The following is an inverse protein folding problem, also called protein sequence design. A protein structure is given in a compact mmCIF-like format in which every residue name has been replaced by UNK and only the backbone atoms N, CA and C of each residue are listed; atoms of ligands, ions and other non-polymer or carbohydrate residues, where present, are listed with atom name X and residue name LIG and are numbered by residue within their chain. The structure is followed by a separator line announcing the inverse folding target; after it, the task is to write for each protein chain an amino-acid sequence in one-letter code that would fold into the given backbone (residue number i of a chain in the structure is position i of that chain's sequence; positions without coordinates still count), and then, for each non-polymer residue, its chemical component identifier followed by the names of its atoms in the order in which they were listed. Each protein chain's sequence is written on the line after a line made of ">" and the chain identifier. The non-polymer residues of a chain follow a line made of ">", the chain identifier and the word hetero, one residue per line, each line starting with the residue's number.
data_IF_124181324956
#
_entry.id   IF_124181324956
#
_cell.length_a   1.000
_cell.length_b   1.000
_cell.length_c   1.000
_cell.angle_alpha   90.00
_cell.angle_beta   90.00
_cell.angle_gamma   90.00
#
_symmetry.space_group_name_H-M   'P 1'
#
loop_
_entity.id
_entity.type
_entity.pdbx_description
1 polymer ?
#
# COMPACT_ATOMS: atom_id res chain seq x y z
N UNK A 1 -19.85 -19.30 -17.69
CA UNK A 1 -18.02 -18.89 -17.93
C UNK A 1 -18.37 -18.43 -19.53
N UNK A 2 -18.09 -17.44 -20.06
CA UNK A 2 -18.03 -16.85 -21.28
C UNK A 2 -17.12 -17.06 -22.14
N UNK A 3 -16.98 -17.75 -22.95
CA UNK A 3 -15.74 -18.16 -23.58
C UNK A 3 -15.51 -16.42 -24.28
N UNK A 4 -14.22 -16.17 -23.93
CA UNK A 4 -13.40 -14.58 -24.14
C UNK A 4 -13.10 -14.84 -25.30
N UNK A 5 -14.18 -14.35 -26.28
CA UNK A 5 -13.01 -14.36 -27.48
C UNK A 5 -11.22 -13.61 -28.07
N UNK A 6 -10.66 -14.38 -28.72
CA UNK A 6 -9.66 -13.33 -29.10
C UNK A 6 -10.01 -12.34 -30.23
N UNK A 7 -9.70 -10.74 -30.56
CA UNK A 7 -9.61 -10.96 -31.43
C UNK A 7 -8.32 -10.34 -33.11
N UNK A 8 -8.25 -10.54 -33.88
CA UNK A 8 -6.71 -10.68 -34.43
C UNK A 8 -7.08 -9.84 -35.38
N UNK A 9 -5.79 -8.93 -35.70
CA UNK A 9 -5.66 -7.41 -36.32
C UNK A 9 -4.56 -7.98 -37.47
N UNK A 10 -4.52 -7.45 -38.48
CA UNK A 10 -3.58 -7.62 -39.70
C UNK A 10 -2.84 -6.39 -39.55
N UNK A 11 -1.95 -6.61 -40.82
CA UNK A 11 -0.97 -5.11 -40.88
C UNK A 11 -1.75 -4.18 -41.70
N UNK A 12 -3.06 -4.42 -42.20
CA UNK A 12 -4.12 -3.52 -42.63
C UNK A 12 -4.38 -2.35 -41.63
N UNK A 13 -4.61 -3.14 -40.49
CA UNK A 13 -5.28 -2.58 -39.22
C UNK A 13 -6.85 -3.03 -39.30
N UNK A 14 -7.61 -4.28 -39.96
CA UNK A 14 -8.50 -4.86 -40.00
C UNK A 14 -8.75 -5.87 -38.61
N UNK A 15 -9.84 -5.69 -38.31
CA UNK A 15 -10.49 -6.31 -36.83
C UNK A 15 -11.44 -7.19 -37.21
N UNK A 16 -10.90 -8.51 -36.78
CA UNK A 16 -11.78 -9.54 -36.78
C UNK A 16 -11.75 -10.73 -35.65
N UNK A 17 -13.05 -10.78 -35.07
CA UNK A 17 -13.36 -11.71 -34.01
C UNK A 17 -12.89 -13.06 -34.04
N UNK A 18 -12.17 -13.22 -33.30
CA UNK A 18 -11.35 -14.65 -33.57
C UNK A 18 -12.19 -15.45 -31.97
N UNK A 19 -12.99 -16.54 -32.50
CA UNK A 19 -13.86 -17.75 -31.48
C UNK A 19 -12.47 -18.25 -31.17
N UNK A 20 -11.56 -18.38 -30.73
CA UNK A 20 -10.78 -19.54 -30.02
C UNK A 20 -10.43 -19.46 -28.88
N UNK A 21 -10.19 -20.73 -28.05
CA UNK A 21 -10.24 -20.60 -26.63
C UNK A 21 -8.62 -20.53 -26.45
N UNK A 22 -8.33 -20.03 -25.35
CA UNK A 22 -6.72 -19.80 -24.65
C UNK A 22 -6.24 -21.06 -25.01
N UNK A 23 -6.07 -22.43 -25.35
CA UNK A 23 -5.21 -23.43 -25.12
C UNK A 23 -5.32 -23.72 -26.79
N UNK A 24 -6.56 -23.43 -27.41
CA UNK A 24 -6.04 -23.72 -28.76
C UNK A 24 -4.81 -22.83 -29.34
N UNK A 25 -4.45 -20.67 -28.95
CA UNK A 25 -3.66 -20.34 -29.28
C UNK A 25 -2.58 -20.54 -29.14
N UNK A 26 -2.59 -21.14 -27.46
CA UNK A 26 -1.27 -21.63 -26.98
C UNK A 26 -0.82 -23.14 -27.78
N UNK A 27 -1.37 -23.65 -28.78
CA UNK A 27 -1.30 -24.71 -29.16
C UNK A 27 -0.80 -24.53 -30.56
N UNK A 28 -1.25 -23.15 -31.05
CA UNK A 28 -1.21 -22.81 -31.98
C UNK A 28 0.42 -22.06 -32.65
N UNK A 29 0.92 -21.12 -31.17
CA UNK A 29 2.44 -20.83 -31.01
C UNK A 29 2.81 -21.94 -30.29
N UNK A 30 3.76 -22.14 -30.63
CA UNK A 30 4.56 -23.59 -29.34
C UNK A 30 5.12 -22.75 -28.26
N UNK A 31 4.65 -22.23 -27.78
CA UNK A 31 4.20 -21.58 -26.44
C UNK A 31 4.98 -22.47 -25.23
N UNK A 32 5.81 -22.40 -24.45
CA UNK A 32 6.08 -23.35 -23.06
C UNK A 32 5.82 -22.35 -22.02
N UNK A 33 5.46 -22.77 -20.68
CA UNK A 33 5.63 -21.93 -19.72
C UNK A 33 6.84 -21.71 -19.62
N UNK A 34 7.07 -20.10 -18.77
CA UNK A 34 6.01 -19.07 -18.19
C UNK A 34 5.16 -18.37 -19.44
N UNK A 35 5.28 -18.91 -20.61
CA UNK A 35 4.93 -17.86 -21.93
C UNK A 35 3.66 -18.03 -22.23
N UNK A 36 3.06 -18.65 -21.78
CA UNK A 36 1.64 -19.14 -21.92
C UNK A 36 0.71 -18.02 -21.48
N UNK A 37 -0.14 -17.70 -23.01
CA UNK A 37 -1.35 -16.35 -22.53
C UNK A 37 -2.24 -16.25 -21.40
N UNK A 38 -2.43 -16.18 -20.34
CA UNK A 38 -3.57 -15.69 -19.38
C UNK A 38 -3.67 -15.10 -18.70
N UNK A 39 -4.47 -13.94 -18.34
CA UNK A 39 -4.84 -13.11 -17.50
C UNK A 39 -4.25 -13.53 -16.19
N UNK A 40 -3.64 -14.31 -15.75
CA UNK A 40 -3.25 -15.13 -14.25
C UNK A 40 -2.59 -15.53 -14.44
N UNK A 41 -1.15 -15.55 -15.62
CA UNK A 41 -0.17 -15.52 -16.01
C UNK A 41 0.81 -14.58 -15.57
N UNK A 42 1.88 -14.69 -15.01
CA UNK A 42 2.82 -13.61 -14.64
C UNK A 42 3.15 -12.35 -15.63
N UNK A 43 3.63 -11.35 -15.60
CA UNK A 43 3.59 -10.21 -16.20
C UNK A 43 4.76 -10.51 -17.27
N UNK A 44 4.72 -10.76 -18.63
CA UNK A 44 5.83 -11.38 -19.56
C UNK A 44 5.87 -10.36 -20.49
N UNK A 45 6.60 -9.94 -20.66
CA UNK A 45 7.40 -9.50 -22.21
C UNK A 45 8.37 -10.05 -22.76
N UNK A 46 7.92 -11.67 -24.00
CA UNK A 46 8.75 -12.29 -24.23
C UNK A 46 9.15 -12.04 -25.88
N UNK A 47 10.03 -12.09 -26.02
CA UNK A 47 10.15 -12.90 -28.14
C UNK A 47 10.40 -14.54 -27.71
N UNK A 48 9.84 -14.96 -28.05
CA UNK A 48 10.02 -16.89 -28.30
C UNK A 48 9.60 -17.01 -29.59
N UNK A 49 10.97 -16.86 -30.34
CA UNK A 49 10.90 -18.05 -32.15
C UNK A 49 10.23 -16.63 -33.34
N UNK A 50 10.31 -15.55 -32.33
CA UNK A 50 9.96 -14.26 -33.76
C UNK A 50 8.28 -14.21 -33.45
N UNK A 51 8.22 -14.41 -32.75
CA UNK A 51 6.31 -14.52 -31.92
C UNK A 51 6.72 -13.31 -30.61
N UNK A 52 6.60 -12.54 -30.73
CA UNK A 52 6.16 -11.58 -29.47
C UNK A 52 5.07 -11.65 -28.63
N UNK A 53 5.12 -12.23 -27.28
CA UNK A 53 4.28 -12.24 -26.32
C UNK A 53 4.48 -11.01 -25.30
N UNK A 54 2.97 -10.58 -25.28
CA UNK A 54 2.81 -9.70 -24.07
C UNK A 54 1.64 -10.05 -23.13
N UNK A 55 2.06 -10.82 -21.87
CA UNK A 55 1.27 -11.13 -20.99
C UNK A 55 1.30 -9.92 -19.86
N UNK A 56 0.24 -9.12 -20.00
CA UNK A 56 0.75 -7.53 -18.80
C UNK A 56 -1.06 -7.78 -18.56
N UNK A 57 -1.00 -7.55 -17.04
CA UNK A 57 -2.27 -7.34 -16.02
C UNK A 57 -3.65 -7.15 -16.62
N UNK A 58 -3.70 -5.21 -17.70
CA UNK A 58 -4.46 -5.30 -18.67
C UNK A 58 -4.36 -5.27 -19.93
N UNK A 59 -3.31 -5.78 -20.34
CA UNK A 59 -3.33 -6.44 -22.20
C UNK A 59 -2.38 -8.12 -21.81
N UNK A 60 -3.27 -8.56 -22.65
CA UNK A 60 -2.84 -10.01 -23.26
C UNK A 60 -2.62 -9.85 -24.59
N UNK A 61 -1.70 -9.87 -25.15
CA UNK A 61 -1.34 -9.98 -26.71
C UNK A 61 -0.65 -11.19 -27.16
N UNK A 62 -0.54 -11.68 -28.42
CA UNK A 62 0.79 -12.30 -29.27
C UNK A 62 0.54 -11.47 -30.45
N UNK A 63 1.82 -11.03 -30.82
CA UNK A 63 2.53 -10.44 -32.48
C UNK A 63 3.24 -11.48 -33.15
N UNK A 64 2.64 -11.73 -33.80
CA UNK A 64 3.33 -12.68 -35.09
C UNK A 64 3.21 -12.36 -36.44
N UNK A 65 4.66 -11.99 -36.64
CA UNK A 65 5.03 -11.60 -38.16
C UNK A 65 3.75 -10.00 -38.63
N UNK A 66 2.96 -10.47 -39.51
CA UNK A 66 2.19 -9.04 -39.55
C UNK A 66 0.87 -9.15 -39.07
N UNK A 67 0.82 -9.84 -37.89
CA UNK A 67 -0.52 -10.06 -37.39
C UNK A 67 -0.33 -10.25 -35.79
N UNK A 68 -1.53 -9.47 -34.81
CA UNK A 68 -1.64 -9.40 -33.82
C UNK A 68 -2.70 -10.11 -32.77
N UNK A 69 -2.74 -10.87 -32.29
CA UNK A 69 -3.95 -11.56 -31.70
C UNK A 69 -3.85 -10.77 -30.27
N UNK A 70 -5.03 -10.34 -29.79
CA UNK A 70 -5.84 -9.81 -28.36
C UNK A 70 -6.69 -10.42 -28.11
N UNK A 71 -6.45 -10.61 -26.87
CA UNK A 71 -7.41 -11.43 -25.70
C UNK A 71 -8.38 -10.52 -25.25
N UNK A 72 -9.64 -10.67 -25.84
CA UNK A 72 -10.34 -9.50 -25.64
C UNK A 72 -10.56 -8.83 -23.76
N UNK A 73 -10.11 -7.80 -23.63
CA UNK A 73 -10.55 -7.64 -22.56
C UNK A 73 -11.01 -6.13 -22.48
N UNK A 74 -12.02 -5.34 -21.32
CA UNK A 74 -12.52 -4.21 -21.33
C UNK A 74 -11.82 -2.76 -21.66
N UNK A 75 -10.29 -3.68 -21.23
CA UNK A 75 -9.01 -2.29 -21.71
C UNK A 75 -8.74 -2.40 -23.33
N UNK A 76 -8.53 -3.87 -23.28
CA UNK A 76 -7.77 -4.40 -24.89
C UNK A 76 -8.47 -3.46 -26.16
N UNK A 77 -9.36 -3.36 -25.83
CA UNK A 77 -10.41 -2.07 -26.13
C UNK A 77 -9.28 -1.06 -27.05
N UNK A 78 -9.35 0.07 -26.16
CA UNK A 78 -8.32 0.97 -26.15
C UNK A 78 -7.21 0.97 -27.49
N UNK A 79 -6.22 -0.49 -26.65
CA UNK A 79 -5.29 -0.51 -27.54
C UNK A 79 -5.55 -0.91 -28.98
N UNK A 80 -6.45 -1.47 -28.87
CA UNK A 80 -7.02 -1.68 -30.51
C UNK A 80 -7.44 -0.30 -31.62
N UNK A 81 -7.87 0.15 -30.93
CA UNK A 81 -8.48 1.68 -31.70
C UNK A 81 -7.46 2.30 -31.60
N UNK A 82 -6.16 2.25 -31.06
CA UNK A 82 -5.29 3.53 -31.61
C UNK A 82 -4.19 2.31 -32.36
N UNK A 83 -3.82 1.22 -31.90
CA UNK A 83 -2.82 0.33 -33.24
C UNK A 83 -3.78 0.51 -34.41
N UNK A 84 -5.10 0.11 -34.33
CA UNK A 84 -5.66 0.57 -35.79
C UNK A 84 -5.45 1.74 -36.38
N UNK A 85 -5.48 2.67 -35.77
CA UNK A 85 -5.88 4.22 -36.55
C UNK A 85 -4.19 4.01 -36.34
N UNK A 86 -3.36 4.05 -35.77
CA UNK A 86 -2.07 4.23 -36.30
C UNK A 86 -1.92 3.50 -37.66
N UNK A 87 -2.13 1.98 -37.74
CA UNK A 87 -1.51 1.06 -39.00
C UNK A 87 -2.65 1.79 -40.13
N UNK A 88 -3.61 2.17 -40.03
CA UNK A 88 -4.62 2.87 -40.84
C UNK A 88 -3.90 4.32 -41.84
N UNK A 89 -3.50 5.00 -40.97
CA UNK A 89 -2.39 6.19 -40.94
C UNK A 89 -1.44 6.32 -42.10
N UNK A 90 -0.98 5.07 -41.62
CA UNK A 90 0.79 4.35 -42.32
C UNK A 90 0.08 4.24 -43.65
N UNK A 91 -0.84 3.44 -43.88
CA UNK A 91 -1.18 2.50 -44.98
C UNK A 91 -1.68 3.93 -46.27
N UNK A 92 -2.78 5.11 -45.90
CA UNK A 92 -2.93 6.09 -46.34
C UNK A 92 -1.62 6.96 -46.42
N UNK A 93 -0.62 7.64 -45.91
CA UNK A 93 0.52 7.75 -46.01
C UNK A 93 1.64 6.96 -47.12
N UNK A 94 1.87 5.76 -47.09
CA UNK A 94 2.52 4.80 -47.85
C UNK A 94 2.27 4.73 -49.51
N UNK A 95 1.00 4.91 -49.99
CA UNK A 95 0.76 5.83 -51.75
C UNK A 95 1.62 6.78 -51.64
N UNK A 96 2.47 7.49 -51.00
CA UNK A 96 3.44 8.94 -51.44
C UNK A 96 4.50 8.32 -51.05
N UNK A 97 5.37 7.26 -50.65
CA UNK A 97 6.42 6.93 -49.77
C UNK A 97 7.75 6.11 -50.28
N UNK A 98 8.57 5.65 -50.66
CA UNK A 98 9.69 4.99 -51.18
C UNK A 98 10.14 3.77 -49.82
N UNK A 99 10.09 3.89 -48.60
CA UNK A 99 10.54 3.07 -47.63
C UNK A 99 9.27 2.33 -47.45
N UNK A 100 9.59 1.03 -47.99
CA UNK A 100 9.00 -0.21 -47.60
C UNK A 100 8.89 -0.55 -46.03
N UNK A 101 8.08 0.57 -45.28
CA UNK A 101 7.20 0.25 -43.74
C UNK A 101 6.36 -1.32 -43.31
N UNK A 102 6.33 -2.19 -44.60
CA UNK A 102 6.02 -3.04 -44.83
C UNK A 102 6.88 -4.47 -44.17
N UNK A 103 7.42 -4.05 -43.88
CA UNK A 103 8.66 -5.36 -43.23
C UNK A 103 7.81 -5.57 -41.99
N UNK A 104 7.91 -7.18 -41.93
CA UNK A 104 7.16 -7.63 -40.67
C UNK A 104 7.96 -7.49 -39.15
N UNK A 105 9.11 -6.86 -39.21
CA UNK A 105 9.84 -5.97 -38.21
C UNK A 105 9.34 -4.29 -37.76
N UNK A 106 8.96 -4.04 -38.80
CA UNK A 106 8.73 -2.80 -38.19
C UNK A 106 6.83 -2.60 -37.78
N UNK A 107 5.81 -3.53 -38.62
CA UNK A 107 5.00 -3.88 -37.84
C UNK A 107 5.29 -4.36 -36.22
N UNK A 108 5.62 -5.48 -35.88
CA UNK A 108 6.11 -5.78 -34.96
C UNK A 108 6.66 -4.91 -33.69
N UNK A 109 7.30 -3.83 -33.79
CA UNK A 109 7.97 -3.04 -33.34
C UNK A 109 7.02 -1.83 -32.94
N UNK A 110 6.27 -1.95 -34.20
CA UNK A 110 5.23 -0.47 -33.90
C UNK A 110 3.70 -1.03 -32.96
N UNK A 111 3.42 -2.57 -33.31
CA UNK A 111 2.48 -3.09 -32.17
C UNK A 111 3.10 -3.14 -30.58
N UNK A 112 4.27 -3.65 -30.63
CA UNK A 112 4.94 -3.52 -29.42
C UNK A 112 5.04 -2.13 -28.28
N UNK A 113 5.35 -1.28 -29.39
CA UNK A 113 5.65 0.53 -28.99
C UNK A 113 3.96 0.94 -28.33
N UNK A 114 2.94 0.22 -29.17
CA UNK A 114 1.65 0.93 -29.20
C UNK A 114 0.84 0.01 -27.96
N UNK A 115 1.54 -1.17 -27.84
CA UNK A 115 0.80 -1.94 -26.49
C UNK A 115 1.72 -1.64 -25.11
N UNK A 116 2.89 -0.77 -25.52
CA UNK A 116 3.63 0.11 -24.02
C UNK A 116 3.04 1.06 -23.98
N UNK A 117 2.54 1.53 -24.74
CA UNK A 117 2.19 3.09 -24.82
C UNK A 117 0.53 2.65 -23.91
N UNK A 118 -0.61 1.82 -23.86
CA UNK A 118 -1.28 1.88 -23.55
C UNK A 118 -0.81 1.18 -22.17
N UNK A 119 -0.32 0.57 -21.57
CA UNK A 119 0.31 -0.49 -20.18
C UNK A 119 0.58 1.33 -19.55
N UNK A 120 1.73 2.49 -20.00
CA UNK A 120 1.84 3.38 -19.48
C UNK A 120 0.72 3.85 -18.98
N UNK A 121 0.30 4.42 -20.20
CA UNK A 121 -1.21 5.51 -19.92
C UNK A 121 -1.89 4.90 -18.75
N UNK A 122 -1.78 3.73 -18.06
CA UNK A 122 -2.83 3.27 -16.80
C UNK A 122 -1.70 3.45 -15.42
N UNK A 123 -0.31 2.61 -16.00
CA UNK A 123 0.81 2.72 -14.94
C UNK A 123 1.05 4.15 -14.56
N UNK A 124 1.36 5.06 -15.08
CA UNK A 124 1.33 6.12 -14.81
C UNK A 124 0.57 6.86 -13.54
N UNK A 125 -0.85 7.23 -14.35
CA UNK A 125 -1.70 7.40 -13.21
C UNK A 125 -1.92 6.33 -11.96
N UNK A 126 -1.83 5.24 -11.92
CA UNK A 126 -2.01 4.74 -10.98
C UNK A 126 -1.00 4.74 -10.14
N UNK A 127 0.79 4.93 -10.61
CA UNK A 127 1.20 5.03 -9.85
C UNK A 127 1.52 6.69 -9.20
N UNK A 128 0.86 7.45 -9.28
CA UNK A 128 0.48 9.03 -9.14
C UNK A 128 -0.75 8.97 -7.77
N UNK A 129 -1.43 8.38 -8.23
CA UNK A 129 -2.53 7.92 -7.08
C UNK A 129 -1.97 7.39 -6.03
N UNK A 130 -1.25 6.04 -6.08
CA UNK A 130 -0.05 5.54 -4.74
C UNK A 130 0.57 6.33 -4.06
N UNK A 131 1.07 7.54 -4.70
CA UNK A 131 1.64 8.28 -4.51
C UNK A 131 0.89 9.18 -3.21
N UNK A 132 0.01 9.89 -4.18
CA UNK A 132 -1.20 10.73 -3.43
C UNK A 132 -1.60 10.06 -2.20
N UNK A 133 -2.48 8.64 -1.90
CA UNK A 133 -2.45 7.52 -1.31
C UNK A 133 -1.55 7.70 0.02
N UNK A 134 -0.28 7.53 -0.24
CA UNK A 134 0.92 7.22 0.56
C UNK A 134 1.15 8.61 1.12
N UNK A 135 1.19 9.37 0.97
CA UNK A 135 1.03 10.75 1.52
C UNK A 135 -0.03 11.28 1.97
N UNK A 136 -1.35 10.91 1.90
CA UNK A 136 -2.03 11.07 2.92
C UNK A 136 -2.21 10.18 4.27
N UNK A 137 -1.97 9.04 3.97
CA UNK A 137 -1.76 7.96 5.00
C UNK A 137 -0.49 8.35 5.58
N UNK A 138 0.68 9.12 5.53
CA UNK A 138 1.70 9.34 6.47
C UNK A 138 1.44 10.46 6.87
N UNK A 139 0.66 11.83 6.42
CA UNK A 139 -0.19 12.55 7.36
C UNK A 139 -1.29 12.28 8.59
N UNK A 140 -2.03 11.17 8.21
CA UNK A 140 -2.85 10.66 8.87
C UNK A 140 -1.87 9.84 10.00
N UNK A 141 -1.04 9.20 9.93
CA UNK A 141 -0.46 8.41 11.24
C UNK A 141 0.32 9.44 11.75
N UNK A 142 1.34 10.66 11.41
CA UNK A 142 1.36 11.89 11.94
C UNK A 142 0.45 12.40 12.88
N UNK A 143 -0.77 12.46 12.80
CA UNK A 143 -1.95 12.76 13.44
C UNK A 143 -2.61 11.37 13.93
N UNK A 144 -2.77 10.62 14.34
CA UNK A 144 -3.41 9.61 14.81
C UNK A 144 -3.06 9.21 16.25
N UNK A 145 -4.19 8.42 16.92
CA UNK A 145 -4.12 7.98 18.11
C UNK A 145 -3.88 6.82 18.03
N UNK A 146 -3.41 6.17 19.48
CA UNK A 146 -3.10 5.09 19.58
C UNK A 146 -4.42 4.23 18.77
N UNK A 147 -5.13 4.28 19.30
CA UNK A 147 -6.67 3.74 18.88
C UNK A 147 -6.82 3.46 17.28
N UNK A 148 -6.68 4.22 16.58
CA UNK A 148 -6.56 4.35 15.33
C UNK A 148 -5.17 3.49 15.17
N UNK A 149 -4.26 3.31 15.08
CA UNK A 149 -3.20 2.61 14.92
C UNK A 149 -3.45 0.89 13.97
N UNK A 150 -4.64 0.30 14.39
CA UNK A 150 -4.88 -0.89 13.53
C UNK A 150 -5.51 -0.17 11.95
N UNK A 151 -6.15 0.45 11.96
CA UNK A 151 -6.80 1.09 10.95
C UNK A 151 -5.49 1.49 10.02
N UNK A 152 -4.24 2.48 10.49
CA UNK A 152 -3.30 2.97 10.02
C UNK A 152 -2.49 1.66 9.36
N UNK A 153 -2.02 0.76 10.26
CA UNK A 153 -1.61 -0.70 9.37
C UNK A 153 -2.52 -1.49 8.60
N UNK A 154 -3.46 -1.34 8.88
CA UNK A 154 -4.44 -1.82 7.70
C UNK A 154 -3.98 -1.61 6.16
N UNK A 155 -4.38 -0.31 6.19
CA UNK A 155 -4.21 0.72 5.41
C UNK A 155 -2.72 0.53 4.99
N UNK A 156 -1.50 0.53 5.60
CA UNK A 156 -0.18 0.41 5.10
C UNK A 156 0.28 -0.71 4.21
N UNK A 157 -0.54 -2.08 4.96
CA UNK A 157 -0.48 -3.39 4.34
C UNK A 157 -1.11 -2.80 2.79
N UNK A 158 -1.98 -2.77 2.89
CA UNK A 158 -2.93 -3.37 1.42
C UNK A 158 -2.13 -2.07 0.46
N UNK A 159 -1.69 -0.59 0.68
CA UNK A 159 -0.87 -0.27 0.02
C UNK A 159 0.46 -0.72 0.37
N UNK A 160 1.56 -1.33 0.26
CA UNK A 160 2.14 -2.53 0.26
C UNK A 160 2.10 -3.33 -0.76
N UNK A 161 1.05 -3.49 -0.83
CA UNK A 161 0.68 -5.27 -1.42
C UNK A 161 0.62 -4.44 -2.97
N UNK A 162 -0.30 -3.02 -3.18
CA UNK A 162 -0.30 -2.79 -4.43
C UNK A 162 1.05 -2.12 -5.02
N UNK A 163 1.93 -1.15 -3.96
CA UNK A 163 3.19 -0.52 -4.51
C UNK A 163 4.00 -2.15 -5.17
N UNK A 164 3.85 -3.08 -4.51
CA UNK A 164 4.92 -4.64 -4.70
C UNK A 164 4.16 -4.85 -6.17
N UNK A 165 3.08 -5.22 -6.11
CA UNK A 165 2.29 -5.49 -7.56
C UNK A 165 2.83 -4.82 -8.61
N UNK A 166 2.97 -2.94 -8.32
CA UNK A 166 2.71 -2.07 -9.50
C UNK A 166 4.70 -1.88 -9.61
N UNK A 167 5.43 -2.68 -8.76
CA UNK A 167 7.05 -2.51 -8.97
C UNK A 167 7.14 -3.53 -9.76
N UNK A 168 6.75 -5.21 -9.50
CA UNK A 168 6.84 -6.18 -10.07
C UNK A 168 6.78 -6.12 -11.88
N UNK A 169 5.25 -5.73 -11.58
CA UNK A 169 4.87 -5.01 -13.36
C UNK A 169 6.31 -4.30 -13.96
N UNK A 170 6.34 -2.95 -13.69
CA UNK A 170 7.75 -2.63 -13.57
C UNK A 170 8.58 -3.29 -14.01
N UNK A 171 9.16 -3.92 -12.57
CA UNK A 171 10.82 -4.89 -13.25
C UNK A 171 10.49 -6.00 -14.29
N UNK A 172 9.24 -6.64 -14.64
CA UNK A 172 9.07 -7.50 -15.93
C UNK A 172 9.25 -6.93 -17.26
N UNK A 173 8.09 -5.63 -16.96
CA UNK A 173 8.92 -4.72 -18.31
C UNK A 173 10.61 -4.50 -18.63
N UNK A 174 10.95 -4.06 -17.24
CA UNK A 174 12.28 -3.94 -17.40
C UNK A 174 13.18 -4.96 -17.85
N UNK A 175 12.74 -6.32 -17.92
CA UNK A 175 13.38 -7.38 -18.07
C UNK A 175 13.48 -7.88 -19.23
N UNK A 176 12.45 -7.91 -20.21
CA UNK A 176 12.14 -7.83 -21.40
C UNK A 176 12.83 -6.75 -22.10
N UNK A 177 13.03 -5.54 -21.87
CA UNK A 177 13.58 -4.30 -22.20
C UNK A 177 14.88 -4.42 -22.55
N UNK A 178 15.53 -5.29 -21.49
CA UNK A 178 17.32 -5.12 -21.37
C UNK A 178 17.50 -6.65 -21.73
N UNK A 179 16.69 -7.92 -21.99
CA UNK A 179 16.77 -9.04 -22.34
C UNK A 179 16.85 -8.87 -23.73
N UNK A 180 16.12 -7.81 -24.60
CA UNK A 180 16.11 -7.78 -26.02
C UNK A 180 17.31 -7.18 -26.79
N UNK A 181 18.35 -7.31 -26.11
CA UNK A 181 19.86 -5.96 -26.74
C UNK A 181 20.35 -7.09 -27.37
N UNK A 182 20.68 -8.62 -26.97
CA UNK A 182 21.56 -9.30 -28.07
C UNK A 182 20.89 -9.42 -29.24
N UNK A 183 21.25 -8.42 -30.29
CA UNK A 183 21.09 -9.32 -31.44
C UNK A 183 20.16 -9.11 -32.98
N UNK A 184 18.92 -9.70 -32.02
CA UNK A 184 18.14 -10.04 -33.05
C UNK A 184 17.04 -8.89 -34.06
N UNK A 185 16.81 -7.88 -33.64
CA UNK A 185 15.95 -6.26 -34.03
C UNK A 185 16.37 -4.92 -33.89
N UNK A 186 16.87 -4.41 -34.26
CA UNK A 186 17.72 -3.02 -33.75
C UNK A 186 16.30 -1.92 -33.73
N UNK A 187 15.42 -2.14 -34.47
CA UNK A 187 14.69 -1.18 -34.52
C UNK A 187 13.65 -1.61 -33.74
N UNK A 188 13.44 -2.36 -33.09
CA UNK A 188 12.97 -3.20 -31.72
C UNK A 188 13.73 -2.44 -30.32
N UNK A 189 14.75 -2.61 -30.75
CA UNK A 189 16.05 -2.53 -29.56
C UNK A 189 15.66 -0.69 -29.49
N UNK A 190 15.91 0.23 -30.64
CA UNK A 190 15.57 1.49 -30.02
C UNK A 190 13.97 1.94 -30.09
N UNK A 191 13.09 1.47 -30.45
CA UNK A 191 11.60 1.59 -30.03
C UNK A 191 11.53 1.28 -28.22
N UNK A 192 12.28 0.36 -27.88
CA UNK A 192 12.29 -0.01 -26.50
C UNK A 192 12.81 0.74 -25.39
N UNK A 193 14.14 1.56 -26.29
CA UNK A 193 15.06 2.08 -25.58
C UNK A 193 14.28 3.62 -25.14
N UNK A 194 13.52 4.38 -26.00
CA UNK A 194 12.56 4.82 -25.87
C UNK A 194 11.72 5.26 -24.55
N UNK A 195 11.37 3.98 -24.01
CA UNK A 195 10.85 4.11 -23.06
C UNK A 195 11.36 3.41 -21.38
N UNK A 196 12.76 3.23 -21.54
CA UNK A 196 13.94 3.34 -20.09
C UNK A 196 13.75 4.44 -19.19
N UNK A 197 13.91 5.74 -19.79
CA UNK A 197 13.53 6.84 -18.83
C UNK A 197 12.01 7.30 -18.04
N UNK A 198 11.50 6.52 -19.11
CA UNK A 198 9.41 6.52 -18.26
C UNK A 198 9.73 5.67 -17.21
N UNK A 199 10.37 4.46 -17.12
CA UNK A 199 10.02 3.47 -16.62
C UNK A 199 11.16 3.73 -15.53
N UNK A 200 12.16 4.77 -15.73
CA UNK A 200 13.34 5.09 -14.51
C UNK A 200 12.29 5.93 -13.85
N UNK A 201 11.31 6.74 -13.90
CA UNK A 201 10.53 7.92 -13.13
C UNK A 201 9.52 7.05 -12.54
N UNK A 202 8.91 5.82 -13.40
CA UNK A 202 7.99 5.27 -12.54
C UNK A 202 8.92 4.69 -11.07
N UNK A 203 9.95 3.62 -11.53
CA UNK A 203 10.85 2.90 -10.15
C UNK A 203 11.19 3.74 -9.10
N UNK A 204 11.59 5.49 -9.61
CA UNK A 204 11.69 6.55 -8.53
C UNK A 204 10.61 6.58 -7.77
N UNK A 205 9.73 7.12 -8.01
CA UNK A 205 8.13 6.95 -7.73
C UNK A 205 7.53 6.03 -6.63
N UNK A 206 7.48 4.39 -7.28
CA UNK A 206 7.36 3.51 -6.21
C UNK A 206 8.52 3.78 -4.99
N UNK A 207 9.74 4.29 -5.25
CA UNK A 207 11.03 4.14 -4.56
C UNK A 207 11.04 4.86 -3.47
N UNK A 208 10.28 6.50 -3.63
CA UNK A 208 9.62 7.68 -2.75
C UNK A 208 8.86 7.48 -1.83
N UNK A 209 7.70 6.56 -2.63
CA UNK A 209 6.23 5.71 -2.18
C UNK A 209 6.56 4.61 -0.58
N UNK A 210 7.77 4.23 -1.07
CA UNK A 210 8.16 3.15 0.01
C UNK A 210 8.99 3.64 1.06
N UNK A 211 9.76 4.73 0.98
CA UNK A 211 10.90 4.96 1.67
C UNK A 211 10.30 6.02 2.20
N UNK A 212 9.48 7.39 2.08
CA UNK A 212 8.77 8.24 2.35
C UNK A 212 7.51 7.80 3.17
N UNK A 213 6.84 6.95 2.75
CA UNK A 213 5.37 6.46 3.52
C UNK A 213 5.79 5.16 4.62
N UNK A 214 5.99 3.84 3.79
CA UNK A 214 5.83 2.72 4.67
C UNK A 214 6.92 2.56 5.94
N UNK A 215 8.25 3.60 5.50
CA UNK A 215 9.27 3.36 6.58
C UNK A 215 8.82 4.61 7.35
N UNK A 216 8.21 5.78 6.96
CA UNK A 216 7.69 6.71 7.86
C UNK A 216 6.66 6.11 8.87
N UNK A 217 5.72 5.59 8.57
CA UNK A 217 4.26 5.37 9.09
C UNK A 217 5.05 4.18 10.15
N UNK A 218 6.16 3.50 9.63
CA UNK A 218 6.44 2.41 10.42
C UNK A 218 7.13 2.88 11.57
N UNK A 219 7.98 3.91 11.58
CA UNK A 219 8.55 4.64 12.57
C UNK A 219 7.63 5.20 13.70
N UNK A 220 6.61 6.22 13.05
CA UNK A 220 5.61 6.29 13.74
C UNK A 220 4.77 6.11 15.00
N UNK A 221 4.40 4.58 13.90
CA UNK A 221 3.74 3.50 14.98
C UNK A 221 4.39 3.20 15.87
N UNK A 222 5.82 3.08 16.12
CA UNK A 222 6.71 2.55 16.79
C UNK A 222 6.76 3.49 17.76
N UNK A 223 6.93 4.68 17.23
CA UNK A 223 6.96 5.61 18.50
C UNK A 223 6.36 5.73 19.31
N UNK A 224 4.86 5.98 18.51
CA UNK A 224 3.75 5.52 19.75
C UNK A 224 3.27 5.18 20.52
N UNK A 225 3.44 3.35 20.08
CA UNK A 225 3.93 2.84 20.79
C UNK A 225 4.67 2.31 22.07
N UNK A 226 5.89 2.98 21.89
CA UNK A 226 6.72 3.33 22.84
C UNK A 226 5.89 4.48 24.12
N UNK A 227 5.49 5.39 23.33
CA UNK A 227 4.64 6.88 24.20
C UNK A 227 3.82 6.35 25.01
N UNK A 228 2.88 4.98 24.83
CA UNK A 228 1.88 4.27 25.28
C UNK A 228 2.33 3.46 26.23
N UNK A 229 3.75 2.73 25.58
CA UNK A 229 3.72 2.02 27.08
C UNK A 229 4.42 2.45 27.89
N UNK A 230 5.34 4.06 27.54
CA UNK A 230 5.90 4.74 28.50
C UNK A 230 4.63 5.38 29.84
N UNK A 231 3.85 5.82 28.77
CA UNK A 231 2.71 6.52 29.66
C UNK A 231 1.40 5.62 30.67
N UNK A 232 1.83 4.20 30.12
CA UNK A 232 1.10 3.30 31.31
C UNK A 232 1.99 3.23 32.36
N UNK A 233 3.49 2.42 31.86
CA UNK A 233 4.25 2.63 33.42
C UNK A 233 4.57 3.52 34.25
N UNK A 234 4.45 4.56 33.85
CA UNK A 234 4.21 5.71 35.21
C UNK A 234 2.57 6.25 35.45
N UNK A 235 2.36 5.55 34.98
CA UNK A 235 0.77 5.69 35.89
C UNK A 235 0.63 4.55 36.62
N UNK A 236 1.21 3.37 36.28
CA UNK A 236 1.00 2.33 37.33
C UNK A 236 2.02 2.62 38.58
N UNK A 237 3.15 3.71 37.90
CA UNK A 237 4.23 3.44 39.15
C UNK A 237 3.42 4.52 40.25
N UNK A 238 2.58 5.81 39.88
CA UNK A 238 2.19 6.69 39.86
C UNK A 238 0.78 5.83 41.15
N UNK A 239 0.23 4.96 40.83
CA UNK A 239 -0.48 4.33 41.45
C UNK A 239 -0.01 3.23 42.85
N UNK A 240 0.73 2.52 42.19
CA UNK A 240 1.64 2.21 43.30
C UNK A 240 2.21 2.70 44.64
N UNK A 241 3.10 4.15 43.88
CA UNK A 241 3.37 5.01 45.15
C UNK A 241 2.34 5.17 46.08
N UNK A 242 1.14 5.94 45.41
CA UNK A 242 0.09 6.47 46.28
C UNK A 242 -0.69 4.90 47.04
N UNK A 243 -0.39 3.74 46.37
CA UNK A 243 -1.06 2.48 47.36
C UNK A 243 0.30 2.44 48.23
N UNK A 244 1.27 2.20 47.98
CA UNK A 244 2.10 2.06 49.00
C UNK A 244 2.06 2.90 50.37
N UNK A 245 1.99 4.58 50.09
CA UNK A 245 1.92 5.68 51.12
C UNK A 245 0.41 5.32 51.61
N UNK A 246 -0.55 5.01 51.45
CA UNK A 246 -2.15 4.60 51.65
C UNK A 246 -1.78 3.45 52.90
N UNK A 247 -1.19 2.40 52.15
CA UNK A 247 -1.55 1.30 52.82
C UNK A 247 -0.38 1.33 54.14
N UNK A 248 0.93 2.01 54.03
CA UNK A 248 2.13 2.00 55.18
C UNK A 248 2.17 3.05 55.86
N UNK A 249 1.51 4.10 55.72
CA UNK A 249 1.34 4.90 56.82
C UNK A 249 -0.06 5.41 57.10
N UNK A 250 -0.52 5.05 56.41
CA UNK A 250 -2.30 5.53 56.48
C UNK A 250 -2.89 3.83 57.79
N UNK A 251 -2.58 2.48 56.90
CA UNK A 251 -3.28 1.24 58.10
C UNK A 251 -1.87 1.22 59.14
N UNK A 252 -0.91 1.30 59.26
CA UNK A 252 0.41 1.48 60.59
C UNK A 252 -0.80 2.69 61.31
N UNK A 253 -0.77 3.92 61.41
CA UNK A 253 -1.44 4.77 62.01
C UNK A 253 -2.89 4.29 62.47
N UNK A 254 -3.65 3.87 61.75
CA UNK A 254 -4.87 3.00 62.23
C UNK A 254 -5.04 2.13 62.81
N UNK A 255 -4.04 1.09 62.37
CA UNK A 255 -3.72 0.09 63.55
C UNK A 255 -2.76 0.08 64.93
N UNK A 256 -2.18 1.21 64.85
CA UNK A 256 -1.24 1.73 66.13
C UNK A 256 -2.80 1.71 67.29
N UNK A 257 -3.56 2.97 66.74
CA UNK A 257 -5.27 3.52 67.37
C UNK A 257 -6.13 2.72 67.67
N UNK A 258 -6.40 1.85 66.69
CA UNK A 258 -7.18 0.79 66.43
C UNK A 258 -6.74 -0.45 67.55
N UNK A 259 -5.68 -0.96 67.88
CA UNK A 259 -5.46 -1.94 68.46
C UNK A 259 -6.12 -1.71 70.22
N UNK A 260 -6.60 -2.30 71.19
CA UNK A 260 -7.27 -2.18 72.12
C UNK A 260 -6.29 -2.42 73.09
N UNK A 261 -5.11 -1.67 73.34
CA UNK A 261 -3.98 -1.64 74.12
C UNK A 261 -4.28 -0.89 75.70
N UNK A 262 -4.55 -1.39 76.83
CA UNK A 262 -4.42 -0.27 77.97
C UNK A 262 -3.00 0.69 77.87
N UNK A 263 -3.03 1.84 76.77
CA UNK A 263 -2.23 2.97 77.17
C UNK A 263 -2.67 4.14 78.19
N UNK A 264 -1.89 3.97 79.67
CA UNK A 264 -2.53 4.61 80.40
C UNK A 264 -3.21 6.64 80.18
N UNK A 265 -3.71 6.76 78.79
CA UNK A 265 -4.98 7.20 78.61
C UNK A 265 -5.96 7.68 79.22
N UNK A 266 -5.99 6.87 80.36
CA UNK A 266 -7.30 6.85 80.97
C UNK A 266 -8.01 7.72 81.97
N UNK A 267 -6.87 9.22 81.44
CA UNK A 267 -7.25 10.45 82.17
C UNK A 267 -8.53 11.31 80.90
N UNK A 268 -9.47 11.66 81.37
CA UNK A 268 -10.63 11.92 80.71
C UNK A 268 -10.12 13.25 79.78
N UNK A 269 -9.14 13.94 79.74
CA UNK A 269 -8.84 14.56 78.56
C UNK A 269 -7.94 14.12 77.51
N UNK A 270 -7.33 13.15 77.44
CA UNK A 270 -6.44 12.53 76.32
C UNK A 270 -7.10 11.34 75.20
N UNK A 271 -8.36 11.00 75.59
CA UNK A 271 -9.59 9.95 75.28
C UNK A 271 -10.13 11.03 73.86
N UNK A 272 -10.44 12.43 74.19
CA UNK A 272 -10.90 13.11 72.23
C UNK A 272 -9.53 13.60 71.54
N UNK A 273 -8.35 13.34 72.28
CA UNK A 273 -6.96 13.27 71.01
C UNK A 273 -6.99 12.39 70.21
N UNK A 274 -7.18 11.31 70.74
CA UNK A 274 -6.78 9.95 70.12
C UNK A 274 -8.17 9.84 69.35
N UNK A 275 -9.27 10.03 69.48
CA UNK A 275 -10.55 10.13 68.33
C UNK A 275 -10.03 11.51 67.54
N UNK A 276 -9.90 12.42 67.76
CA UNK A 276 -9.51 13.73 66.77
C UNK A 276 -8.62 13.31 65.65
N UNK A 277 -7.60 12.46 65.94
CA UNK A 277 -6.38 11.79 64.89
C UNK A 277 -6.97 11.01 64.29
N UNK A 278 -8.03 9.88 64.69
CA UNK A 278 -8.43 8.88 63.84
C UNK A 278 -9.33 9.69 63.00
N UNK A 279 -10.22 10.54 63.26
CA UNK A 279 -10.98 11.27 62.26
C UNK A 279 -10.53 12.19 61.22
N UNK A 280 -9.48 13.12 61.88
CA UNK A 280 -8.74 13.79 61.09
C UNK A 280 -8.11 12.64 59.89
N UNK A 281 -7.03 11.43 60.42
CA UNK A 281 -6.73 10.75 59.24
C UNK A 281 -7.58 10.05 58.35
N UNK A 282 -8.47 9.55 59.12
CA UNK A 282 -9.88 9.25 57.98
C UNK A 282 -10.50 10.07 56.89
N UNK A 283 -10.36 11.59 57.17
CA UNK A 283 -10.79 12.53 56.27
C UNK A 283 -9.82 13.26 55.52
N UNK A 284 -8.51 12.97 56.17
CA UNK A 284 -7.41 13.00 54.80
C UNK A 284 -7.37 11.47 54.17
N UNK A 285 -7.29 10.84 54.45
CA UNK A 285 -7.41 9.73 53.44
C UNK A 285 -8.58 9.52 52.66
N UNK A 286 -9.82 10.25 53.02
CA UNK A 286 -11.06 10.16 51.86
C UNK A 286 -10.69 11.07 50.98
N UNK A 287 -10.35 12.52 51.43
CA UNK A 287 -9.88 13.09 50.62
C UNK A 287 -8.54 12.99 49.37
N UNK A 288 -7.68 12.70 49.87
CA UNK A 288 -6.81 11.79 48.81
C UNK A 288 -6.84 10.82 47.59
N UNK A 289 -8.16 9.77 48.09
CA UNK A 289 -8.86 8.99 47.54
C UNK A 289 -9.77 9.49 46.45
N UNK A 290 -10.35 10.39 46.75
CA UNK A 290 -11.62 11.38 46.22
C UNK A 290 -10.55 11.58 45.09
N UNK A 291 -9.43 12.74 45.49
CA UNK A 291 -8.84 13.49 44.62
C UNK A 291 -7.73 12.39 43.99
N UNK A 292 -7.81 11.24 43.89
CA UNK A 292 -7.15 10.45 42.89
C UNK A 292 -8.06 9.83 41.77
N UNK A 293 -8.89 9.87 42.29
CA UNK A 293 -10.25 9.58 41.57
C UNK A 293 -10.63 11.15 40.57
N UNK A 294 -10.90 11.97 40.89
CA UNK A 294 -10.96 13.30 40.13
C UNK A 294 -9.65 13.37 39.21
N UNK A 295 -8.72 13.01 39.37
CA UNK A 295 -7.47 13.46 38.87
C UNK A 295 -8.08 12.28 37.66
N UNK A 296 -7.93 10.92 37.83
CA UNK A 296 -8.04 10.17 36.89
C UNK A 296 -9.28 10.20 36.12
N UNK A 297 -10.45 10.88 36.43
CA UNK A 297 -11.69 11.34 35.51
C UNK A 297 -10.95 12.46 34.74
N UNK A 298 -10.30 13.13 35.30
CA UNK A 298 -10.21 14.77 34.76
C UNK A 298 -9.33 14.04 33.53
N UNK A 299 -7.75 13.55 33.62
CA UNK A 299 -7.43 13.00 32.78
C UNK A 299 -8.45 12.42 31.66
N UNK A 300 -8.98 11.10 31.75
CA UNK A 300 -9.81 10.61 30.90
C UNK A 300 -10.73 11.81 30.14
N UNK A 301 -11.51 12.92 30.96
CA UNK A 301 -11.93 13.64 30.18
C UNK A 301 -11.20 14.73 29.21
N UNK A 302 -10.10 15.22 29.89
CA UNK A 302 -8.79 16.02 28.10
C UNK A 302 -8.84 14.62 27.43
N UNK A 303 -8.42 13.40 27.71
CA UNK A 303 -8.44 12.42 26.37
C UNK A 303 -9.24 12.44 25.50
N UNK A 304 -10.58 13.08 26.18
CA UNK A 304 -12.13 12.77 25.14
C UNK A 304 -11.94 14.24 24.18
N UNK A 305 -11.65 15.31 25.01
CA UNK A 305 -11.52 16.87 24.50
C UNK A 305 -10.82 16.73 23.66
N UNK A 306 -9.10 16.30 24.15
CA UNK A 306 -8.04 16.20 22.75
C UNK A 306 -8.69 15.39 21.63
N UNK A 307 -9.43 14.09 21.99
CA UNK A 307 -10.45 13.55 20.46
C UNK A 307 -10.83 14.59 20.07
N UNK A 308 -12.10 15.23 20.33
CA UNK A 308 -13.05 16.13 20.10
C UNK A 308 -12.16 17.51 19.26
N UNK A 309 -10.91 18.30 19.49
CA UNK A 309 -10.55 19.20 18.72
C UNK A 309 -10.04 18.40 17.75
N UNK A 310 -9.15 17.61 17.60
CA UNK A 310 -8.60 17.38 16.16
C UNK A 310 -9.74 16.12 15.32
N UNK A 311 -10.94 16.51 15.60
CA UNK A 311 -11.82 16.23 14.48
C UNK A 311 -12.89 16.91 14.08
N UNK A 312 -12.23 17.88 14.31
CA UNK A 312 -12.78 19.72 13.87
C UNK A 312 -11.81 20.30 12.67
N UNK A 313 -11.00 19.95 11.77
CA UNK A 313 -10.31 20.03 10.71
C UNK A 313 -10.39 19.51 9.53
#
# INVERSE_FOLDING_TARGET
>A
MSARAWKRMDSAGKIQAWPLDTNDINQRFPLVPPFVVSQSSMVTVANYWGVIVMNLEYLCCIIAGSEVFVLDSGLANAYIEDLGSKLRSINNSSENSSIDRRTPTAFQSLALASGIDEVWRFLGPRVANLVGRAEVLRCQASNCCVGDLPTVRIATAQLKQEISSTYAIARNIQSALYENDDGGNQDLARALCAYKPLLAGINQGLKHCKKSTIECVEEVAKSRMAEASAKRETSMLVIAAATFCITSVFNSITGLFGMNVPNGHETDDNMYFGKIIVICTGASLGLLILSLVLFKRLEMVEGLFARSRKGSK
#
